data_IF_551977025607
#
_entry.id   IF_551977025607
#
_cell.length_a   1.000
_cell.length_b   1.000
_cell.length_c   1.000
_cell.angle_alpha   90.00
_cell.angle_beta   90.00
_cell.angle_gamma   90.00
#
_symmetry.space_group_name_H-M   'P 1'
#
loop_
_entity.id
_entity.type
_entity.pdbx_description
1 polymer ?
#
# COMPACT_ATOMS: atom_id res chain seq x y z
N UNK A 1 9.58 15.09 7.00
CA UNK A 1 10.48 13.80 6.79
C UNK A 1 9.74 13.01 6.20
N UNK A 2 10.14 12.51 4.88
CA UNK A 2 9.92 11.89 4.12
C UNK A 2 9.53 10.19 4.67
N UNK A 3 7.95 9.52 4.80
CA UNK A 3 8.00 8.61 5.32
C UNK A 3 7.42 7.24 4.25
N UNK A 4 7.92 6.44 4.28
CA UNK A 4 7.58 5.65 3.12
C UNK A 4 7.13 4.17 3.26
N UNK A 5 6.40 3.79 2.50
CA UNK A 5 5.42 2.33 2.58
C UNK A 5 6.85 1.52 3.21
N UNK A 6 7.61 1.17 2.96
CA UNK A 6 8.61 0.43 3.56
C UNK A 6 8.89 0.47 4.74
N UNK A 7 8.81 1.92 5.64
CA UNK A 7 8.86 2.20 6.86
C UNK A 7 7.19 1.71 7.78
N UNK A 8 6.54 2.05 6.66
CA UNK A 8 4.82 2.09 7.77
C UNK A 8 4.64 -0.06 7.62
N UNK A 9 5.19 -0.45 6.67
CA UNK A 9 5.20 -1.82 6.54
C UNK A 9 6.51 -2.24 7.87
N UNK A 10 7.27 -1.79 8.79
CA UNK A 10 7.80 -2.36 9.41
C UNK A 10 7.10 -2.03 10.79
N UNK A 11 6.35 -0.72 10.67
CA UNK A 11 6.04 -0.10 12.10
C UNK A 11 4.39 -0.88 12.21
N UNK A 12 3.84 -2.02 10.76
CA UNK A 12 2.72 -2.22 11.27
C UNK A 12 3.45 -3.66 11.58
N UNK A 13 4.58 -4.53 10.78
CA UNK A 13 5.21 -5.74 11.57
C UNK A 13 5.34 -5.47 13.27
N UNK A 14 5.75 -4.67 13.76
CA UNK A 14 6.28 -4.10 14.87
C UNK A 14 4.78 -4.26 16.18
N UNK A 15 3.50 -3.48 15.55
CA UNK A 15 2.57 -3.37 16.15
C UNK A 15 2.23 -4.65 15.98
N UNK A 16 2.01 -5.84 14.83
CA UNK A 16 1.87 -7.39 15.04
C UNK A 16 2.29 -8.03 15.59
N UNK A 17 4.25 -7.86 16.51
CA UNK A 17 4.57 -8.37 16.91
C UNK A 17 4.29 -8.83 18.24
N UNK A 18 3.55 -8.36 18.92
CA UNK A 18 3.07 -8.16 20.27
C UNK A 18 1.66 -9.32 20.30
N UNK A 19 1.15 -9.87 19.31
CA UNK A 19 -0.11 -10.16 18.75
C UNK A 19 0.15 -11.96 18.89
N UNK A 20 1.72 -11.83 17.99
CA UNK A 20 2.22 -13.41 18.18
C UNK A 20 3.20 -13.58 18.80
N UNK A 21 3.02 -14.96 19.15
CA UNK A 21 3.77 -16.16 20.00
C UNK A 21 5.41 -16.40 19.50
N UNK A 22 5.20 -16.65 18.42
CA UNK A 22 6.37 -17.36 17.43
C UNK A 22 6.73 -15.95 16.47
N UNK A 23 8.18 -15.30 16.76
CA UNK A 23 8.61 -14.59 16.08
C UNK A 23 9.27 -15.36 15.08
N UNK A 24 9.14 -14.73 13.70
CA UNK A 24 9.27 -15.09 12.11
C UNK A 24 11.04 -15.42 12.35
N UNK A 25 11.31 -16.75 11.99
CA UNK A 25 13.10 -17.09 12.12
C UNK A 25 13.30 -16.52 10.42
N UNK A 26 14.52 -16.12 11.12
CA UNK A 26 15.53 -15.96 9.55
C UNK A 26 16.80 -16.22 9.19
N UNK A 27 17.23 -16.27 8.28
CA UNK A 27 18.65 -16.20 7.97
C UNK A 27 18.95 -14.98 6.81
N UNK A 28 20.26 -15.18 6.13
CA UNK A 28 20.27 -14.14 5.04
C UNK A 28 20.69 -14.85 3.99
N UNK A 29 20.95 -14.37 2.56
CA UNK A 29 21.63 -14.48 1.47
C UNK A 29 22.59 -14.48 1.77
N UNK A 30 23.91 -15.72 0.96
CA UNK A 30 25.07 -15.58 0.97
C UNK A 30 26.00 -15.05 -0.23
N UNK A 31 24.65 -14.92 -1.21
CA UNK A 31 25.24 -14.79 -2.73
C UNK A 31 23.77 -13.98 -3.33
N UNK A 32 24.00 -13.05 -3.85
CA UNK A 32 22.90 -12.53 -4.60
C UNK A 32 21.78 -12.86 -5.76
N UNK A 33 20.65 -12.90 -5.62
CA UNK A 33 19.80 -13.60 -6.81
C UNK A 33 19.66 -12.33 -8.00
N UNK A 34 20.18 -12.89 -8.58
CA UNK A 34 20.14 -12.18 -10.19
C UNK A 34 19.12 -12.25 -11.04
N UNK A 35 18.47 -13.29 -11.03
CA UNK A 35 17.66 -13.35 -11.83
C UNK A 35 16.12 -13.15 -11.64
N UNK A 36 15.28 -12.64 -12.57
CA UNK A 36 13.61 -12.19 -12.34
C UNK A 36 13.24 -13.07 -12.95
N UNK A 37 13.31 -13.94 -13.55
CA UNK A 37 12.85 -15.47 -14.90
C UNK A 37 11.64 -16.28 -13.94
N UNK A 38 10.41 -16.03 -14.30
CA UNK A 38 9.31 -16.91 -13.61
C UNK A 38 8.65 -17.66 -14.61
N UNK A 39 8.39 -18.54 -14.70
CA UNK A 39 8.84 -20.01 -14.16
C UNK A 39 10.22 -19.94 -14.56
N UNK A 40 11.11 -20.52 -13.69
CA UNK A 40 12.70 -20.68 -13.53
C UNK A 40 12.82 -21.86 -14.21
N UNK A 41 13.44 -22.23 -15.06
CA UNK A 41 13.96 -22.80 -16.51
C UNK A 41 14.31 -24.14 -15.75
N UNK A 42 15.40 -23.64 -15.19
CA UNK A 42 16.69 -24.16 -14.53
C UNK A 42 16.02 -24.13 -13.12
N UNK A 43 16.54 -25.48 -11.53
CA UNK A 43 16.16 -25.42 -10.85
C UNK A 43 17.07 -23.69 -10.17
N UNK A 44 16.33 -22.79 -9.43
CA UNK A 44 17.19 -21.77 -8.46
C UNK A 44 17.87 -21.77 -6.95
N UNK A 45 18.67 -22.21 -7.04
CA UNK A 45 19.29 -22.65 -6.02
C UNK A 45 19.82 -21.63 -4.90
N UNK A 46 19.36 -20.97 -3.53
CA UNK A 46 19.83 -20.01 -3.40
C UNK A 46 20.93 -20.37 -1.64
N UNK A 47 21.69 -19.71 -1.88
CA UNK A 47 22.88 -19.73 -0.56
C UNK A 47 22.61 -19.08 0.23
N UNK A 48 22.88 -19.59 1.39
CA UNK A 48 21.83 -19.16 2.54
C UNK A 48 23.09 -19.24 3.77
N UNK A 49 23.13 -18.31 4.69
CA UNK A 49 24.14 -18.60 5.87
C UNK A 49 23.48 -19.40 6.90
N UNK A 50 22.43 -20.13 6.98
CA UNK A 50 21.73 -20.72 7.97
C UNK A 50 20.61 -21.83 7.28
N UNK A 51 20.58 -22.93 7.22
CA UNK A 51 19.34 -23.35 6.67
C UNK A 51 18.89 -24.33 7.68
N UNK A 52 18.90 -24.27 9.54
CA UNK A 52 18.45 -25.07 10.40
C UNK A 52 17.51 -24.63 10.63
N UNK A 53 16.34 -23.78 10.41
CA UNK A 53 15.35 -23.66 10.24
C UNK A 53 14.32 -23.56 9.33
N UNK A 54 15.13 -23.78 8.47
CA UNK A 54 14.47 -23.62 7.04
C UNK A 54 14.32 -25.41 6.18
N UNK A 55 12.45 -25.37 6.28
CA UNK A 55 12.03 -26.67 5.37
C UNK A 55 11.57 -26.37 4.20
N UNK A 56 11.21 -27.42 3.90
CA UNK A 56 10.13 -27.23 2.80
C UNK A 56 8.96 -26.47 2.73
N UNK A 57 8.42 -25.38 1.73
CA UNK A 57 7.85 -23.81 2.29
C UNK A 57 7.73 -22.60 2.21
N UNK A 58 6.93 -21.62 2.37
CA UNK A 58 7.12 -20.95 2.25
C UNK A 58 8.28 -19.65 2.47
N UNK A 59 8.91 -19.15 1.94
CA UNK A 59 10.27 -18.25 2.36
C UNK A 59 9.78 -16.64 1.58
N UNK A 60 10.05 -15.57 2.30
CA UNK A 60 10.03 -14.13 1.73
C UNK A 60 11.45 -14.11 1.94
N UNK A 61 11.75 -12.83 0.95
CA UNK A 61 13.21 -12.23 0.40
C UNK A 61 12.85 -10.93 0.51
N UNK A 62 13.18 -9.85 1.18
CA UNK A 62 12.43 -8.29 0.40
C UNK A 62 11.08 -8.28 0.54
N UNK A 63 9.99 -8.73 -0.54
CA UNK A 63 8.72 -8.56 -0.90
C UNK A 63 8.12 -9.63 -1.61
N UNK A 64 9.57 -10.58 -1.56
CA UNK A 64 9.03 -11.40 -3.01
C UNK A 64 8.33 -12.71 -1.73
N UNK A 65 7.89 -13.50 -2.41
CA UNK A 65 7.51 -15.00 -1.30
C UNK A 65 7.72 -15.91 -2.79
N UNK A 66 8.63 -16.66 -2.41
CA UNK A 66 9.49 -17.93 -3.05
C UNK A 66 8.96 -19.50 -2.83
N UNK A 67 8.21 -20.14 -3.02
CA UNK A 67 8.31 -21.87 -2.46
C UNK A 67 9.82 -22.35 -2.55
N UNK A 68 10.21 -23.10 -1.52
CA UNK A 68 11.25 -23.64 -1.75
C UNK A 68 10.90 -25.13 -1.45
N UNK A 69 11.46 -26.09 -2.31
CA UNK A 69 11.26 -27.57 -2.52
C UNK A 69 12.06 -28.25 -1.99
N UNK A 70 13.28 -27.89 -1.84
CA UNK A 70 14.07 -28.76 -0.92
C UNK A 70 15.17 -27.93 -0.73
N UNK A 71 15.54 -28.48 0.48
CA UNK A 71 16.99 -28.16 1.50
C UNK A 71 18.12 -28.72 1.60
N UNK A 72 19.32 -28.38 1.30
CA UNK A 72 20.39 -29.09 1.80
C UNK A 72 21.15 -28.42 2.75
N UNK A 73 21.21 -28.97 3.81
CA UNK A 73 21.37 -28.51 5.27
C UNK A 73 23.27 -28.32 5.62
N UNK A 74 24.12 -29.53 4.48
CA UNK A 74 25.30 -29.52 4.49
C UNK A 74 26.04 -28.29 3.63
N UNK A 75 24.85 -27.97 2.38
CA UNK A 75 25.73 -26.96 1.58
C UNK A 75 25.22 -25.89 2.06
N UNK A 76 24.17 -25.57 3.24
CA UNK A 76 23.33 -24.32 3.31
C UNK A 76 22.71 -23.89 2.26
N UNK A 77 22.01 -24.46 1.78
CA UNK A 77 21.43 -23.85 -0.03
C UNK A 77 20.11 -24.64 0.49
N UNK A 78 19.01 -23.50 -0.20
CA UNK A 78 17.37 -24.22 -0.14
C UNK A 78 17.11 -23.79 -2.56
N UNK A 79 16.28 -24.94 -2.67
CA UNK A 79 16.29 -25.18 -4.20
C UNK A 79 14.90 -24.51 -3.97
N UNK A 80 14.60 -23.36 -4.54
CA UNK A 80 13.27 -23.05 -5.31
C UNK A 80 12.38 -23.95 -6.42
N UNK A 81 11.53 -24.25 -6.57
CA UNK A 81 10.37 -24.99 -6.95
C UNK A 81 10.55 -24.17 -8.77
N UNK A 82 10.27 -25.26 -9.57
CA UNK A 82 9.93 -24.19 -10.71
C UNK A 82 9.19 -23.04 -10.59
N UNK A 83 7.60 -23.53 -10.03
CA UNK A 83 6.59 -21.87 -10.09
C UNK A 83 7.03 -21.56 -8.69
N UNK A 84 8.08 -21.78 -7.71
CA UNK A 84 7.97 -21.05 -6.65
C UNK A 84 8.44 -19.35 -6.50
N UNK A 85 8.99 -19.18 -7.44
CA UNK A 85 9.43 -17.31 -7.63
C UNK A 85 8.43 -16.88 -7.54
N UNK A 86 7.94 -15.42 -7.34
CA UNK A 86 6.70 -14.76 -6.63
C UNK A 86 5.47 -15.55 -6.25
N UNK A 87 5.71 -16.51 -5.50
CA UNK A 87 4.02 -16.94 -4.98
C UNK A 87 3.40 -16.13 -4.41
N UNK A 88 2.34 -17.05 -4.40
CA UNK A 88 0.78 -15.74 -4.27
C UNK A 88 0.97 -14.83 -5.06
N UNK A 89 1.19 -14.53 -6.22
CA UNK A 89 1.04 -13.00 -6.91
C UNK A 89 1.98 -12.09 -6.31
N UNK A 90 3.17 -12.14 -5.90
CA UNK A 90 4.40 -11.18 -5.26
C UNK A 90 5.37 -11.09 -7.24
N UNK A 91 6.03 -10.66 -7.19
CA UNK A 91 6.23 -10.09 -8.15
C UNK A 91 8.28 -10.86 -8.21
N UNK A 92 8.40 -11.58 -9.36
CA UNK A 92 9.92 -11.88 -8.90
C UNK A 92 11.44 -10.69 -9.29
N UNK A 93 11.67 -10.38 -8.17
CA UNK A 93 12.82 -9.18 -8.03
C UNK A 93 14.07 -9.91 -8.24
N UNK A 94 15.10 -9.38 -8.33
CA UNK A 94 16.60 -9.33 -7.85
C UNK A 94 17.17 -9.37 -5.97
N UNK A 95 17.47 -9.86 -5.60
CA UNK A 95 17.83 -9.74 -4.05
C UNK A 95 19.25 -9.48 -4.19
N UNK A 96 19.48 -8.67 -2.90
CA UNK A 96 21.08 -8.45 -2.56
C UNK A 96 22.00 -9.69 -1.92
N UNK A 97 23.15 -9.66 -2.45
CA UNK A 97 23.64 -10.52 -1.02
C UNK A 97 23.42 -9.98 0.34
N UNK A 98 23.45 -10.47 1.42
CA UNK A 98 22.98 -10.41 2.48
C UNK A 98 21.53 -9.80 2.46
N UNK A 99 20.41 -10.01 2.31
CA UNK A 99 19.22 -10.00 2.00
C UNK A 99 18.48 -10.83 2.97
N UNK A 100 17.64 -10.57 3.93
CA UNK A 100 17.30 -11.16 5.08
C UNK A 100 15.60 -11.73 4.27
N UNK A 101 16.09 -13.47 4.61
CA UNK A 101 15.30 -14.33 4.56
C UNK A 101 14.41 -14.85 5.20
N UNK A 102 13.20 -14.57 5.50
CA UNK A 102 12.00 -14.84 6.56
C UNK A 102 11.50 -15.96 5.95
N UNK A 103 11.58 -17.16 7.47
CA UNK A 103 11.02 -18.22 6.92
C UNK A 103 9.30 -18.71 7.47
N UNK A 104 8.36 -18.77 6.38
CA UNK A 104 6.88 -18.98 6.66
C UNK A 104 6.57 -17.87 7.51
N UNK A 105 6.58 -16.94 6.88
CA UNK A 105 6.28 -15.42 7.63
C UNK A 105 4.68 -15.28 8.04
N UNK A 106 4.08 -14.98 9.07
CA UNK A 106 3.37 -14.39 9.43
C UNK A 106 2.33 -14.43 9.25
N UNK A 107 3.12 -12.79 8.88
CA UNK A 107 2.66 -11.46 7.85
C UNK A 107 3.65 -11.00 6.94
N UNK A 108 3.18 -11.92 5.51
CA UNK A 108 3.85 -11.62 4.61
C UNK A 108 4.09 -9.98 4.52
N UNK A 109 4.91 -9.03 3.74
CA UNK A 109 5.27 -7.89 3.50
C UNK A 109 3.98 -7.46 2.15
N UNK A 110 3.65 -8.93 2.03
CA UNK A 110 2.94 -8.38 0.37
C UNK A 110 1.64 -7.66 1.18
N UNK A 111 0.89 -9.03 1.81
CA UNK A 111 -0.05 -8.69 2.95
C UNK A 111 -0.24 -7.64 3.77
N UNK A 112 0.81 -7.49 4.29
CA UNK A 112 0.76 -5.88 5.20
C UNK A 112 0.49 -5.38 4.05
N UNK A 113 1.43 -4.59 2.71
CA UNK A 113 0.77 -3.59 1.45
C UNK A 113 -0.35 -3.69 1.03
N UNK A 114 -1.08 -4.78 0.99
CA UNK A 114 -2.46 -4.92 0.97
C UNK A 114 -3.18 -4.49 2.02
N UNK A 115 -3.15 -4.56 3.07
CA UNK A 115 -3.57 -4.15 4.37
C UNK A 115 -4.19 -3.09 4.35
N UNK A 116 -2.74 -2.01 4.12
CA UNK A 116 -2.07 -0.44 3.96
C UNK A 116 -3.36 -0.02 3.37
N UNK A 117 -3.33 -0.76 2.14
CA UNK A 117 -4.08 0.24 0.46
C UNK A 117 -5.31 -0.37 0.56
N UNK A 118 -5.73 -1.37 1.36
CA UNK A 118 -7.46 -1.61 2.02
C UNK A 118 -8.02 -0.70 2.74
N UNK A 119 -6.77 -0.17 3.48
CA UNK A 119 -7.13 0.88 4.79
C UNK A 119 -7.42 1.94 4.49
N UNK A 120 -6.33 2.45 3.08
CA UNK A 120 -6.62 3.89 2.67
C UNK A 120 -7.58 3.92 2.04
N UNK A 121 -7.70 2.98 1.12
CA UNK A 121 -9.18 2.89 0.22
C UNK A 121 -10.53 3.07 1.78
N UNK A 122 -10.34 2.93 2.48
CA UNK A 122 -11.63 2.44 3.04
C UNK A 122 -11.57 4.01 4.01
N UNK A 123 -10.38 4.40 4.31
CA UNK A 123 -10.12 6.24 5.10
C UNK A 123 -10.65 6.63 3.89
N UNK A 124 -10.43 6.65 2.47
CA UNK A 124 -11.13 7.65 1.21
C UNK A 124 -12.29 7.95 1.65
N UNK A 125 -12.88 6.99 2.56
CA UNK A 125 -14.76 7.84 2.46
C UNK A 125 -15.03 8.39 3.41
N UNK A 126 -13.91 8.98 4.30
CA UNK A 126 -14.13 10.02 5.19
C UNK A 126 -13.40 11.12 4.77
N UNK A 127 -11.86 10.79 4.53
CA UNK A 127 -10.78 11.89 4.36
C UNK A 127 -10.60 11.92 2.76
N UNK A 128 -10.72 13.01 1.70
CA UNK A 128 -10.12 13.13 0.72
C UNK A 128 -9.13 13.56 0.70
N UNK A 129 -8.16 12.71 -0.49
CA UNK A 129 -6.84 13.66 -1.04
C UNK A 129 -6.72 14.91 -1.54
N UNK A 130 -5.99 16.11 -1.33
CA UNK A 130 -6.28 17.03 -1.80
C UNK A 130 -5.03 17.47 -2.87
N UNK A 131 -5.36 17.50 -4.47
CA UNK A 131 -4.48 17.44 -5.56
C UNK A 131 -4.52 18.81 -6.34
N UNK A 132 -3.69 19.16 -6.89
CA UNK A 132 -3.64 20.62 -7.70
C UNK A 132 -3.67 19.82 -9.14
N UNK A 133 -3.88 20.93 -10.43
CA UNK A 133 -3.76 20.90 -11.78
C UNK A 133 -3.15 22.18 -12.27
N UNK A 134 -3.28 22.35 -12.91
CA UNK A 134 -2.86 23.89 -14.00
C UNK A 134 -3.38 23.26 -15.52
N UNK A 135 -3.85 24.69 -15.77
CA UNK A 135 -3.86 24.83 -17.43
C UNK A 135 -3.55 26.36 -17.58
N UNK A 136 -3.41 26.50 -18.82
CA UNK A 136 -3.38 27.86 -19.57
C UNK A 136 -5.12 28.14 -20.15
N UNK A 137 -5.37 29.55 -19.72
CA UNK A 137 -6.79 29.72 -20.08
C UNK A 137 -6.76 30.74 -21.34
N UNK A 138 -7.31 30.28 -22.04
CA UNK A 138 -7.94 30.41 -23.34
C UNK A 138 -9.10 31.07 -23.47
N UNK A 139 -9.10 32.45 -23.54
CA UNK A 139 -10.67 33.40 -23.72
C UNK A 139 -11.48 32.56 -25.04
N UNK A 140 -11.41 32.08 -25.93
CA UNK A 140 -12.20 31.36 -26.83
C UNK A 140 -12.77 30.40 -26.16
N UNK A 141 -12.39 29.43 -25.08
CA UNK A 141 -12.91 28.51 -24.15
C UNK A 141 -13.60 28.27 -23.30
N UNK A 142 -14.73 28.14 -23.10
CA UNK A 142 -15.62 28.37 -21.95
C UNK A 142 -15.29 27.68 -20.83
N UNK A 143 -15.13 26.10 -21.73
CA UNK A 143 -15.98 25.04 -20.86
C UNK A 143 -13.66 24.32 -20.52
N UNK A 144 -12.84 23.51 -20.13
CA UNK A 144 -11.96 22.50 -19.88
C UNK A 144 -12.57 21.49 -19.68
N UNK A 145 -11.82 20.34 -20.30
CA UNK A 145 -12.30 18.61 -19.88
C UNK A 145 -11.01 18.66 -19.23
N UNK A 146 -11.27 17.72 -18.41
CA UNK A 146 -10.24 17.03 -17.03
C UNK A 146 -9.96 15.40 -17.77
N UNK A 147 -9.83 14.87 -18.36
CA UNK A 147 -9.63 13.96 -19.03
C UNK A 147 -8.49 12.67 -17.93
N UNK A 148 -8.76 12.01 -16.96
CA UNK A 148 -8.19 10.88 -16.19
C UNK A 148 -7.73 11.58 -14.83
N UNK A 149 -8.56 12.89 -14.86
CA UNK A 149 -8.41 13.13 -13.17
C UNK A 149 -9.75 12.54 -12.05
N UNK A 150 -9.69 12.06 -11.67
CA UNK A 150 -11.02 11.75 -10.34
C UNK A 150 -11.55 12.62 -9.62
N UNK A 151 -11.64 13.60 -10.01
CA UNK A 151 -12.09 14.74 -9.31
C UNK A 151 -13.57 14.62 -8.41
N UNK A 152 -13.29 14.52 -7.14
CA UNK A 152 -14.82 14.44 -6.81
C UNK A 152 -15.45 15.55 -6.33
N UNK A 153 -14.53 16.87 -5.82
CA UNK A 153 -14.87 18.13 -6.11
C UNK A 153 -14.16 19.07 -5.88
N UNK A 154 -14.44 20.33 -6.83
CA UNK A 154 -13.10 21.04 -6.93
C UNK A 154 -13.30 22.24 -5.53
N UNK A 155 -12.19 22.73 -4.59
CA UNK A 155 -12.31 23.12 -3.47
C UNK A 155 -11.71 24.82 -3.98
N UNK A 156 -11.07 25.01 -5.05
CA UNK A 156 -10.50 26.30 -5.05
C UNK A 156 -10.15 26.28 -6.64
N UNK A 157 -10.44 27.51 -7.36
CA UNK A 157 -10.03 27.62 -8.48
C UNK A 157 -9.20 29.23 -8.25
N UNK A 158 -7.99 29.09 -8.62
CA UNK A 158 -7.59 30.57 -9.09
C UNK A 158 -6.43 31.04 -10.25
N UNK A 159 -6.55 31.75 -10.82
CA UNK A 159 -5.72 32.20 -11.96
C UNK A 159 -4.14 33.64 -11.39
N UNK A 160 -3.19 33.16 -12.03
CA UNK A 160 -1.87 33.78 -11.96
C UNK A 160 -1.87 35.52 -12.54
N UNK A 161 -1.55 36.07 -11.53
CA UNK A 161 -1.96 37.67 -12.32
C UNK A 161 -0.48 38.36 -13.14
N UNK A 162 -0.30 38.99 -13.68
CA UNK A 162 0.91 39.46 -14.61
C UNK A 162 1.45 40.22 -13.49
N UNK A 163 1.75 40.58 -12.73
CA UNK A 163 2.30 41.30 -11.74
C UNK A 163 3.79 40.72 -10.61
N UNK A 164 4.69 41.48 -10.68
CA UNK A 164 6.31 40.97 -10.28
C UNK A 164 5.99 39.69 -9.30
N UNK A 165 4.66 40.15 -7.81
CA UNK A 165 4.67 39.07 -7.03
C UNK A 165 4.21 37.74 -7.24
N UNK A 166 3.37 37.86 -9.16
CA UNK A 166 2.79 36.72 -9.30
C UNK A 166 1.77 36.22 -8.74
N UNK A 167 0.92 36.84 -8.04
CA UNK A 167 -0.31 36.28 -6.99
C UNK A 167 -1.48 35.67 -7.87
N UNK A 168 -2.06 35.18 -7.08
CA UNK A 168 -3.23 34.25 -7.56
C UNK A 168 -4.47 34.72 -6.98
N UNK A 169 -5.16 34.86 -8.12
CA UNK A 169 -6.22 35.66 -7.96
C UNK A 169 -7.92 34.29 -7.87
N UNK A 170 -8.42 34.71 -6.82
CA UNK A 170 -9.63 33.72 -6.49
C UNK A 170 -10.70 33.75 -8.13
N UNK A 171 -11.20 33.03 -8.56
CA UNK A 171 -11.78 32.55 -9.16
C UNK A 171 -13.34 32.35 -8.83
N UNK A 172 -14.06 33.43 -8.41
CA UNK A 172 -15.63 32.95 -7.98
C UNK A 172 -16.91 32.22 -8.76
N UNK A 173 -16.95 32.95 -10.19
CA UNK A 173 -17.81 32.18 -10.57
C UNK A 173 -17.53 31.08 -11.34
N UNK A 174 -17.93 29.69 -11.24
CA UNK A 174 -17.40 28.58 -11.79
C UNK A 174 -18.61 27.25 -11.95
N UNK A 175 -18.34 26.58 -12.76
CA UNK A 175 -19.18 25.26 -12.83
C UNK A 175 -18.40 23.79 -12.81
N UNK A 176 -18.91 23.16 -11.93
CA UNK A 176 -18.36 21.53 -12.57
C UNK A 176 -19.35 20.45 -12.75
N UNK A 177 -18.85 20.08 -13.67
CA UNK A 177 -19.99 19.03 -14.27
C UNK A 177 -19.02 17.48 -14.42
N UNK A 178 -18.86 16.90 -13.09
CA UNK A 178 -18.60 15.50 -13.08
C UNK A 178 -18.60 14.78 -14.04
N UNK A 179 -19.87 14.29 -14.83
CA UNK A 179 -21.13 13.75 -15.73
C UNK A 179 -20.76 14.16 -17.23
N UNK A 180 -19.87 14.71 -17.36
CA UNK A 180 -20.00 15.42 -18.61
C UNK A 180 -20.18 14.70 -19.70
N UNK A 181 -20.71 15.04 -20.98
CA UNK A 181 -21.66 13.99 -22.18
C UNK A 181 -20.10 13.33 -22.71
N UNK A 182 -19.98 12.29 -22.61
CA UNK A 182 -19.24 11.17 -23.28
C UNK A 182 -18.81 11.28 -24.61
N UNK A 183 -19.88 11.39 -25.40
CA UNK A 183 -19.95 11.86 -27.22
C UNK A 183 -19.43 13.40 -27.26
N UNK A 184 -18.83 14.18 -26.60
CA UNK A 184 -18.50 15.51 -26.96
C UNK A 184 -17.48 15.54 -26.16
N UNK A 185 -17.19 15.07 -25.10
CA UNK A 185 -15.68 15.18 -24.19
C UNK A 185 -14.98 13.97 -23.74
N UNK A 186 -15.28 12.42 -24.03
CA UNK A 186 -14.61 11.69 -24.25
C UNK A 186 -14.99 10.82 -22.99
N UNK A 187 -14.59 9.40 -23.12
CA UNK A 187 -14.39 8.39 -21.61
C UNK A 187 -14.23 9.08 -20.72
N UNK A 188 -14.72 9.14 -19.34
CA UNK A 188 -14.68 9.50 -17.82
C UNK A 188 -14.22 11.13 -17.64
N UNK A 189 -14.75 12.24 -18.88
CA UNK A 189 -14.29 13.56 -18.91
C UNK A 189 -15.47 13.99 -17.60
N UNK A 190 -14.73 14.49 -17.67
CA UNK A 190 -15.27 15.86 -16.11
C UNK A 190 -14.61 17.26 -16.70
N UNK A 191 -15.90 17.87 -16.53
CA UNK A 191 -15.68 19.40 -17.73
C UNK A 191 -15.90 20.54 -16.16
N UNK A 192 -15.16 21.78 -16.51
CA UNK A 192 -15.29 23.08 -15.96
C UNK A 192 -15.35 23.99 -16.52
N UNK A 193 -16.73 24.58 -16.44
CA UNK A 193 -16.91 25.94 -16.64
C UNK A 193 -16.63 27.24 -15.93
N UNK A 194 -15.35 28.27 -16.79
CA UNK A 194 -15.14 29.42 -15.92
C UNK A 194 -16.51 30.61 -16.37
N UNK A 195 -16.79 31.20 -15.71
CA UNK A 195 -17.83 32.13 -15.70
C UNK A 195 -17.39 33.65 -15.13
N UNK A 196 -16.23 33.66 -14.85
CA UNK A 196 -15.27 35.09 -14.30
C UNK A 196 -14.24 35.25 -15.36
N UNK A 197 -14.18 36.51 -15.33
CA UNK A 197 -13.24 37.08 -16.47
C UNK A 197 -11.87 36.78 -15.92
N UNK A 198 -10.80 36.38 -16.78
CA UNK A 198 -9.74 35.73 -16.35
C UNK A 198 -9.24 35.76 -17.61
N UNK A 199 -8.06 36.96 -17.74
CA UNK A 199 -7.00 36.87 -18.45
C UNK A 199 -6.17 35.93 -19.18
N UNK A 200 -6.70 36.13 -21.15
CA UNK A 200 -6.18 35.04 -21.97
C UNK A 200 -4.28 34.77 -21.80
N UNK A 201 -3.88 33.53 -21.84
CA UNK A 201 -2.67 33.23 -22.00
C UNK A 201 -1.89 33.05 -20.23
N UNK A 202 -3.13 33.36 -19.24
CA UNK A 202 -2.87 33.18 -17.71
C UNK A 202 -2.71 31.29 -17.24
N UNK A 203 -1.84 31.36 -16.40
CA UNK A 203 -2.14 30.05 -15.78
C UNK A 203 -3.50 29.75 -14.51
N UNK A 204 -4.26 28.99 -14.81
CA UNK A 204 -4.75 28.83 -14.09
C UNK A 204 -5.10 27.40 -13.29
N UNK A 205 -4.77 27.35 -11.90
CA UNK A 205 -4.97 26.41 -10.70
C UNK A 205 -6.11 26.10 -10.15
N UNK A 206 -6.52 24.67 -10.33
CA UNK A 206 -7.59 24.00 -9.76
C UNK A 206 -7.34 23.23 -8.87
N UNK A 207 -7.19 23.24 -7.49
CA UNK A 207 -7.57 22.19 -5.87
C UNK A 207 -8.34 21.69 -6.26
N UNK A 208 -8.46 20.27 -5.97
CA UNK A 208 -9.51 19.74 -5.93
C UNK A 208 -9.54 18.38 -5.09
N UNK A 209 -10.62 17.79 -4.37
CA UNK A 209 -10.59 16.40 -3.95
C UNK A 209 -10.98 15.26 -4.90
N UNK A 210 -9.78 14.23 -4.27
CA UNK A 210 -10.17 12.94 -4.71
C UNK A 210 -10.07 12.10 -4.08
N UNK A 211 -10.28 11.01 -4.09
CA UNK A 211 -10.37 9.82 -3.16
C UNK A 211 -8.32 9.06 -3.00
N UNK A 212 -7.66 9.00 -1.79
CA UNK A 212 -6.69 8.91 -1.88
C UNK A 212 -5.91 7.84 -2.86
N UNK A 213 -4.80 7.40 -2.96
CA UNK A 213 -3.89 6.93 -4.33
C UNK A 213 -3.12 5.95 -3.49
N UNK A 214 -3.32 4.74 -3.86
CA UNK A 214 -2.80 3.39 -3.13
C UNK A 214 -1.25 3.59 -3.48
N UNK A 215 -0.45 2.55 -2.79
CA UNK A 215 0.99 2.53 -3.03
C UNK A 215 1.05 1.40 -4.06
N UNK A 216 1.76 1.45 -4.64
CA UNK A 216 2.49 0.82 -5.83
C UNK A 216 4.00 0.32 -5.56
N UNK A 217 5.10 0.70 -5.03
CA UNK A 217 6.23 0.41 -4.53
C UNK A 217 6.32 0.78 -3.40
N UNK A 218 7.43 -0.24 -2.29
CA UNK A 218 7.86 0.21 -1.48
C UNK A 218 8.90 1.75 -0.87
N UNK A 219 9.04 2.31 -2.24
CA UNK A 219 9.91 3.56 -1.87
C UNK A 219 8.65 4.59 -1.71
N UNK A 220 7.69 4.92 -2.20
CA UNK A 220 6.86 6.00 -2.50
C UNK A 220 6.62 6.35 -0.95
N UNK A 221 6.88 7.95 -1.20
CA UNK A 221 6.10 8.43 0.44
C UNK A 221 5.08 8.90 0.40
N UNK A 222 4.74 8.61 1.75
CA UNK A 222 2.94 8.23 2.24
C UNK A 222 2.29 9.58 1.06
N UNK A 223 2.92 11.18 2.42
CA UNK A 223 2.07 12.25 1.47
C UNK A 223 1.85 12.48 0.29
N UNK A 224 3.21 12.24 -0.33
CA UNK A 224 3.22 12.06 -1.53
C UNK A 224 2.04 11.48 -2.68
N UNK A 225 2.25 10.23 -2.17
CA UNK A 225 1.55 9.09 -3.22
C UNK A 225 0.61 9.15 -2.67
N UNK A 226 0.10 9.62 -1.80
CA UNK A 226 -1.42 8.93 -0.92
C UNK A 226 -2.64 10.50 -0.95
N UNK A 227 -1.82 11.49 -1.21
CA UNK A 227 -2.05 13.18 -0.81
C UNK A 227 -3.32 13.52 0.63
N UNK A 228 -3.03 12.27 1.48
CA UNK A 228 -3.05 12.32 2.50
C UNK A 228 -2.46 13.42 3.51
N UNK A 229 -2.30 14.00 4.80
CA UNK A 229 -1.46 14.58 5.78
C UNK A 229 -0.57 13.52 6.10
N UNK A 230 0.35 13.64 6.69
CA UNK A 230 1.41 12.86 7.31
C UNK A 230 0.19 12.45 8.82
N UNK A 231 -0.07 13.19 9.46
CA UNK A 231 -1.14 12.84 11.06
C UNK A 231 -1.96 11.97 10.67
N UNK A 232 -2.43 11.34 9.31
CA UNK A 232 -3.64 10.53 9.54
C UNK A 232 -2.29 9.09 9.00
N UNK A 233 -1.28 9.02 9.27
CA UNK A 233 -0.28 7.49 8.45
C UNK A 233 -0.61 6.49 10.20
N UNK A 234 -1.02 7.14 11.07
CA UNK A 234 -1.26 6.16 12.68
C UNK A 234 -2.60 5.65 12.43
N UNK A 235 -3.42 6.22 12.11
CA UNK A 235 -4.80 5.59 11.21
C UNK A 235 -5.00 4.18 10.30
N UNK A 236 -4.12 4.98 9.27
CA UNK A 236 -3.88 3.79 8.01
C UNK A 236 -2.99 2.45 8.91
N UNK A 237 -2.15 2.79 10.03
CA UNK A 237 -1.41 1.85 10.57
C UNK A 237 -2.17 1.19 11.49
N UNK A 238 -2.82 1.09 12.08
CA UNK A 238 -3.33 0.83 12.90
C UNK A 238 -5.04 0.33 12.05
N UNK A 239 -5.18 0.64 11.29
CA UNK A 239 -6.37 -0.11 10.63
C UNK A 239 -5.67 -1.04 10.10
N UNK A 240 -4.46 -1.18 9.29
CA UNK A 240 -4.21 -2.59 8.76
C UNK A 240 -3.82 -3.70 9.76
N UNK A 241 -3.27 -2.94 10.74
CA UNK A 241 -3.33 -4.25 12.09
C UNK A 241 -3.82 -4.72 12.63
N UNK A 242 -5.55 -4.11 12.59
CA UNK A 242 -6.60 -4.60 12.99
C UNK A 242 -7.30 -5.61 11.51
N UNK A 243 -6.81 -5.55 10.44
CA UNK A 243 -7.35 -6.17 9.67
C UNK A 243 -6.58 -7.60 9.09
N UNK A 244 -5.50 -7.71 9.49
CA UNK A 244 -4.30 -8.71 9.72
C UNK A 244 -4.43 -9.13 10.82
N UNK A 245 -4.86 -8.97 11.73
CA UNK A 245 -4.79 -9.85 12.88
C UNK A 245 -6.50 -10.77 13.00
N UNK A 246 -7.39 -10.28 11.87
CA UNK A 246 -8.79 -10.97 11.70
C UNK A 246 -8.31 -12.10 10.97
N UNK A 247 -7.16 -12.73 10.43
CA UNK A 247 -7.16 -13.59 9.51
C UNK A 247 -6.32 -14.29 10.60
N UNK A 248 -6.18 -14.54 11.32
CA UNK A 248 -5.51 -15.34 12.87
C UNK A 248 -6.54 -15.93 13.53
N UNK A 249 -7.48 -15.38 13.83
CA UNK A 249 -8.48 -16.31 14.67
C UNK A 249 -9.18 -17.49 14.31
N UNK A 250 -9.52 -17.09 12.58
CA UNK A 250 -9.71 -18.60 11.86
C UNK A 250 -9.01 -19.78 11.30
N UNK A 251 -7.72 -19.45 11.77
CA UNK A 251 -6.58 -20.01 11.25
C UNK A 251 -6.47 -21.44 12.54
N UNK A 252 -6.50 -20.39 13.72
CA UNK A 252 -6.43 -21.47 15.04
C UNK A 252 -7.87 -22.09 15.36
N UNK A 253 -9.12 -21.45 14.64
CA UNK A 253 -10.39 -22.39 14.55
C UNK A 253 -10.20 -23.59 14.25
N UNK A 254 -9.48 -23.57 13.41
CA UNK A 254 -9.31 -24.84 12.24
C UNK A 254 -8.42 -25.81 12.43
N UNK A 255 -7.58 -25.86 13.75
CA UNK A 255 -6.50 -26.24 14.17
C UNK A 255 -7.02 -26.91 15.60
N UNK A 256 -8.48 -27.04 15.81
CA UNK A 256 -9.00 -27.75 17.05
C UNK A 256 -8.84 -29.04 17.14
N UNK A 257 -8.04 -29.41 18.05
CA UNK A 257 -7.32 -30.81 18.27
C UNK A 257 -7.19 -30.73 19.95
N UNK A 258 -8.04 -32.15 19.93
CA UNK A 258 -8.46 -32.36 21.82
C UNK A 258 -6.78 -31.90 22.39
N UNK A 259 -6.00 -32.24 21.77
CA UNK A 259 -4.78 -31.92 22.81
C UNK A 259 -4.24 -30.42 22.92
N UNK A 260 -4.62 -29.63 22.32
CA UNK A 260 -4.78 -28.52 22.29
C UNK A 260 -5.31 -27.74 23.88
N UNK A 261 -6.01 -28.26 24.69
CA UNK A 261 -6.89 -28.10 25.82
C UNK A 261 -5.87 -27.80 26.51
N UNK A 262 -4.83 -28.52 26.56
CA UNK A 262 -3.82 -28.06 27.77
C UNK A 262 -2.91 -26.84 27.26
N UNK A 263 -2.68 -25.83 26.18
CA UNK A 263 -1.85 -25.41 25.63
C UNK A 263 -3.13 -23.92 25.74
N UNK A 264 -4.09 -24.11 25.22
CA UNK A 264 -4.99 -23.28 25.26
C UNK A 264 -5.85 -22.40 26.65
N UNK A 265 -5.79 -23.29 27.81
CA UNK A 265 -5.91 -23.21 29.01
C UNK A 265 -5.09 -22.11 29.73
N UNK A 266 -4.02 -21.45 28.86
CA UNK A 266 -2.99 -20.20 29.35
C UNK A 266 -3.56 -19.56 28.42
N UNK A 267 -3.93 -19.30 27.62
CA UNK A 267 -4.86 -18.63 26.16
C UNK A 267 -6.32 -18.43 26.42
N UNK A 268 -7.30 -17.73 26.76
CA UNK A 268 -8.39 -17.79 26.51
C UNK A 268 -8.58 -17.57 24.92
N UNK A 269 -9.62 -18.31 24.41
CA UNK A 269 -10.45 -18.19 23.45
C UNK A 269 -11.00 -16.68 23.24
N UNK A 270 -10.58 -16.33 21.91
CA UNK A 270 -11.00 -15.20 22.03
C UNK A 270 -10.23 -13.70 22.34
N UNK A 271 -8.86 -14.41 22.89
CA UNK A 271 -8.08 -12.92 23.20
C UNK A 271 -7.70 -12.10 21.91
N UNK A 272 -7.34 -12.94 20.95
CA UNK A 272 -7.42 -12.06 19.23
C UNK A 272 -7.86 -11.59 18.97
N UNK A 273 -9.76 -11.72 19.26
CA UNK A 273 -10.77 -11.34 18.89
C UNK A 273 -11.03 -9.86 19.64
N UNK A 274 -10.30 -9.94 21.44
CA UNK A 274 -10.62 -9.19 22.26
C UNK A 274 -9.50 -7.53 21.09
N UNK A 275 -8.43 -8.13 21.27
CA UNK A 275 -7.13 -6.94 20.43
C UNK A 275 -7.68 -6.73 19.32
N UNK A 276 -8.30 -7.05 18.24
CA UNK A 276 -9.17 -6.74 16.93
C UNK A 276 -10.22 -5.84 17.43
N UNK A 277 -10.87 -6.14 18.32
CA UNK A 277 -11.81 -4.94 18.95
C UNK A 277 -11.58 -3.82 19.40
N UNK A 278 -9.87 -4.01 19.95
CA UNK A 278 -9.51 -2.42 20.61
C UNK A 278 -9.05 -1.59 19.67
N UNK A 279 -8.70 -2.58 18.98
CA UNK A 279 -7.90 -1.66 18.00
C UNK A 279 -8.85 -1.03 16.69
N UNK A 280 -9.68 -1.80 16.33
CA UNK A 280 -10.94 -1.13 15.43
C UNK A 280 -11.63 0.04 16.60
N UNK A 281 -11.34 -0.16 17.66
CA UNK A 281 -12.20 1.05 18.59
C UNK A 281 -11.18 2.09 18.49
N UNK A 282 -9.81 1.96 18.47
CA UNK A 282 -9.44 3.16 18.39
C UNK A 282 -8.50 3.60 16.82
N UNK A 283 -8.93 2.86 16.19
CA UNK A 283 -8.99 3.12 14.78
C UNK A 283 -10.23 4.30 14.32
N UNK A 284 -11.71 3.69 15.02
CA UNK A 284 -12.54 4.87 14.39
C UNK A 284 -12.52 5.47 15.51
N UNK A 285 -11.92 5.51 16.66
CA UNK A 285 -11.80 7.02 17.21
C UNK A 285 -10.59 8.14 16.77
N UNK A 286 -9.60 7.62 15.99
CA UNK A 286 -9.31 8.43 15.23
C UNK A 286 -9.14 9.08 13.73
N UNK A 287 -10.14 8.26 13.24
CA UNK A 287 -10.34 8.10 11.90
C UNK A 287 -11.81 9.83 12.48
#
# INVERSE_FOLDING_TARGET
MTYTLAQMMDEVQINLSGYTYQQDRSTYLTAAVTTTTSPVTSPLVLSLASTQDLGKGIIEIDSELMWVDSVDRVANTATVAPYGRGYLGTTAATHAEAAKVTVSPIFPRSSIQKAINDTIHAVGGAVYATKQTTFTYNAAITTYSFENLSIENILAISWQDIGPTKEWIRVRRWDFDPFADVDTWGNGSQTLTIGDVVIAGRTVKVMYATSPSTFTSTSQDYSTQTGLPESTKDVVILGAAYRLLQYLDPARAAQYSPQADEIDAKRPFGASNTAVRQLFALYTQRL
#
